data_IF_942264988304
#
_entry.id   IF_942264988304
#
_cell.length_a   1.000
_cell.length_b   1.000
_cell.length_c   1.000
_cell.angle_alpha   90.00
_cell.angle_beta   90.00
_cell.angle_gamma   90.00
#
_symmetry.space_group_name_H-M   'P 1'
#
loop_
_entity.id
_entity.type
_entity.pdbx_description
1 polymer ?
#
# COMPACT_ATOMS: atom_id res chain seq x y z
N UNK A 1 -13.51 4.64 11.91
CA UNK A 1 -13.39 3.10 11.83
C UNK A 1 -14.51 2.69 11.63
N UNK A 2 -15.61 3.16 11.86
CA UNK A 2 -17.16 3.11 11.67
C UNK A 2 -17.69 2.21 9.80
N UNK A 3 -17.02 3.52 9.27
CA UNK A 3 -16.97 2.98 7.59
C UNK A 3 -16.23 1.84 6.95
N UNK A 4 -15.20 1.57 7.44
CA UNK A 4 -14.00 0.38 7.57
C UNK A 4 -15.33 -0.76 7.89
N UNK A 5 -15.04 -1.15 9.19
CA UNK A 5 -15.78 -2.01 9.45
C UNK A 5 -17.10 -2.13 8.67
N UNK A 6 -18.15 -1.09 8.13
CA UNK A 6 -19.08 -1.26 7.51
C UNK A 6 -18.92 -2.15 6.23
N UNK A 7 -17.40 -1.70 5.67
CA UNK A 7 -16.90 -2.24 4.49
C UNK A 7 -16.65 -3.69 4.81
N UNK A 8 -16.08 -3.95 6.39
CA UNK A 8 -16.21 -5.45 6.38
C UNK A 8 -17.29 -6.32 6.82
N UNK A 9 -18.60 -5.58 7.22
CA UNK A 9 -19.95 -6.45 7.16
C UNK A 9 -20.30 -6.62 5.63
N UNK A 10 -19.98 -5.79 4.77
CA UNK A 10 -20.53 -6.18 3.66
C UNK A 10 -19.53 -6.61 2.58
N UNK A 11 -18.16 -7.19 3.13
CA UNK A 11 -17.27 -7.90 2.47
C UNK A 11 -16.79 -6.91 1.23
N UNK A 12 -16.27 -5.93 1.51
CA UNK A 12 -15.65 -4.87 0.55
C UNK A 12 -14.28 -5.08 0.42
N UNK A 13 -13.11 -5.51 -0.44
CA UNK A 13 -12.04 -5.52 -0.19
C UNK A 13 -11.05 -3.62 -0.05
N UNK A 14 -10.77 -3.90 0.94
CA UNK A 14 -10.20 -2.48 1.24
C UNK A 14 -9.21 -1.58 1.53
N UNK A 15 -8.33 -0.82 1.18
CA UNK A 15 -7.37 -0.29 1.44
C UNK A 15 -7.49 0.59 2.27
N UNK A 16 -6.72 0.55 3.35
CA UNK A 16 -6.42 1.12 4.34
C UNK A 16 -4.67 1.75 4.68
N UNK A 17 -4.78 2.82 5.31
CA UNK A 17 -3.28 3.33 6.02
C UNK A 17 -3.31 4.45 6.60
N UNK A 18 -1.81 4.99 6.88
CA UNK A 18 -1.76 5.69 7.68
C UNK A 18 0.12 6.85 7.49
N UNK A 19 -0.91 7.99 7.32
CA UNK A 19 0.39 9.23 7.22
C UNK A 19 1.54 9.12 8.32
N UNK A 20 3.01 9.73 7.76
CA UNK A 20 3.61 9.02 8.38
C UNK A 20 4.46 10.80 8.48
N UNK A 21 4.53 11.29 9.45
CA UNK A 21 5.48 13.07 9.34
C UNK A 21 4.14 14.06 9.60
N UNK A 22 2.96 13.66 10.01
CA UNK A 22 2.13 14.92 10.15
C UNK A 22 2.54 15.45 11.90
N UNK A 23 3.32 15.22 12.46
CA UNK A 23 3.19 15.51 14.01
C UNK A 23 2.85 14.70 15.17
N UNK A 24 2.51 13.15 14.45
CA UNK A 24 1.86 11.99 15.10
C UNK A 24 3.14 11.48 16.30
N UNK A 25 2.77 10.73 17.09
CA UNK A 25 3.85 10.15 18.17
C UNK A 25 3.98 9.15 17.39
N UNK A 26 5.35 8.37 17.91
CA UNK A 26 5.38 7.08 17.91
C UNK A 26 4.14 5.81 18.11
N UNK A 27 3.51 6.17 19.03
CA UNK A 27 2.28 5.40 20.06
C UNK A 27 1.22 5.81 19.18
N UNK A 28 1.02 6.79 18.36
CA UNK A 28 -0.40 6.88 17.57
C UNK A 28 0.00 6.24 16.43
N UNK A 29 0.94 6.29 15.61
CA UNK A 29 1.17 5.25 14.46
C UNK A 29 0.82 4.08 14.78
N UNK A 30 1.73 3.82 16.35
CA UNK A 30 1.20 2.12 16.51
C UNK A 30 -0.24 1.80 16.85
N UNK A 31 -1.19 2.91 17.62
CA UNK A 31 -2.46 2.61 18.08
C UNK A 31 -3.19 2.44 16.49
N UNK A 32 -2.67 2.78 15.48
CA UNK A 32 -3.62 3.15 14.54
C UNK A 32 -3.08 2.00 13.43
N UNK A 33 -1.63 1.52 13.91
CA UNK A 33 -1.45 -0.45 12.93
C UNK A 33 -2.16 -1.51 13.77
N UNK A 34 -2.95 -1.35 15.10
CA UNK A 34 -3.02 -2.05 15.58
C UNK A 34 -4.60 -2.06 15.76
N UNK A 35 -5.44 -1.04 15.57
CA UNK A 35 -6.53 -0.93 15.15
C UNK A 35 -7.01 -1.55 13.69
N UNK A 36 -5.73 -1.20 12.46
CA UNK A 36 -6.14 -1.95 11.29
C UNK A 36 -5.99 -3.69 11.55
N UNK A 37 -4.82 -3.48 12.41
CA UNK A 37 -4.86 -5.64 12.86
C UNK A 37 -6.22 -5.99 13.48
N UNK A 38 -6.85 -4.99 14.42
CA UNK A 38 -7.86 -5.48 14.97
C UNK A 38 -9.30 -5.89 14.09
N UNK A 39 -9.93 -4.84 13.08
CA UNK A 39 -10.22 -4.98 11.76
C UNK A 39 -9.89 -6.12 10.85
N UNK A 40 -8.79 -6.26 10.43
CA UNK A 40 -8.11 -7.28 9.64
C UNK A 40 -8.70 -9.01 10.58
N UNK A 41 -8.48 -8.69 12.01
CA UNK A 41 -9.03 -9.82 12.55
C UNK A 41 -10.41 -10.27 12.45
N UNK A 42 -11.20 -9.52 12.93
CA UNK A 42 -12.46 -9.18 12.90
C UNK A 42 -12.96 -9.83 11.57
N UNK A 43 -12.51 -9.04 10.04
CA UNK A 43 -13.24 -8.69 9.02
C UNK A 43 -12.99 -9.33 8.22
N UNK A 44 -11.78 -9.51 7.93
CA UNK A 44 -10.83 -10.19 6.72
C UNK A 44 -10.68 -9.32 5.32
N UNK A 45 -10.86 -8.25 5.17
CA UNK A 45 -11.11 -7.87 4.02
C UNK A 45 -10.66 -6.50 3.62
N UNK A 46 -9.15 -6.15 4.80
CA UNK A 46 -8.26 -5.53 3.94
C UNK A 46 -7.44 -5.90 3.45
N UNK A 47 -6.90 -5.57 2.54
CA UNK A 47 -6.25 -5.93 1.55
C UNK A 47 -4.93 -5.34 1.23
N UNK A 48 -4.59 -4.44 1.39
CA UNK A 48 -3.55 -3.32 1.98
C UNK A 48 -3.59 -2.46 2.79
N UNK A 49 -2.07 -2.22 3.38
CA UNK A 49 -2.22 -1.23 4.12
C UNK A 49 -1.07 -0.25 3.85
N UNK A 50 -1.38 1.24 3.55
CA UNK A 50 -0.59 1.94 3.01
C UNK A 50 0.36 2.66 4.05
N UNK A 51 1.64 2.70 4.15
CA UNK A 51 2.45 3.83 5.19
C UNK A 51 2.80 4.38 3.92
N UNK A 52 2.45 5.80 4.32
CA UNK A 52 2.61 6.94 3.30
C UNK A 52 3.61 7.71 4.22
N UNK A 53 4.95 8.28 3.40
CA UNK A 53 5.48 8.93 3.87
C UNK A 53 4.78 11.04 3.50
N UNK A 54 4.43 11.40 4.41
CA UNK A 54 4.09 13.11 4.62
C UNK A 54 5.21 13.82 4.03
N UNK A 55 4.41 14.35 2.80
CA UNK A 55 4.95 15.26 1.93
C UNK A 55 4.85 16.77 1.58
N UNK A 56 5.30 17.54 2.45
CA UNK A 56 4.90 19.32 2.60
C UNK A 56 4.35 19.79 1.32
N UNK A 57 3.38 20.39 1.26
CA UNK A 57 2.99 21.46 0.10
C UNK A 57 2.80 22.29 0.21
N UNK A 58 3.44 23.39 -0.82
CA UNK A 58 2.97 24.82 -0.59
C UNK A 58 1.72 25.20 -0.81
N UNK A 59 1.30 26.01 0.45
CA UNK A 59 0.19 26.98 0.27
C UNK A 59 -0.72 26.02 1.49
N UNK A 60 0.11 25.17 2.31
CA UNK A 60 -0.33 24.11 2.97
C UNK A 60 0.01 24.86 4.43
N UNK A 61 -0.98 24.80 5.42
CA UNK A 61 -0.69 24.70 7.06
C UNK A 61 0.63 24.30 7.48
N UNK A 62 1.22 23.01 6.55
CA UNK A 62 1.86 22.39 6.76
C UNK A 62 3.69 22.59 5.70
N UNK A 63 3.27 23.21 4.90
CA UNK A 63 4.40 23.68 4.11
C UNK A 63 5.92 23.80 4.53
N UNK A 64 5.72 23.80 5.71
CA UNK A 64 7.12 24.27 6.37
C UNK A 64 7.34 23.13 7.45
N UNK A 65 6.99 22.15 6.71
CA UNK A 65 7.02 20.64 7.96
C UNK A 65 7.99 19.89 7.33
N UNK A 66 9.41 19.33 7.94
CA UNK A 66 10.11 18.38 7.02
C UNK A 66 9.21 17.40 7.13
N UNK A 67 9.70 16.13 6.03
CA UNK A 67 9.09 15.19 5.58
C UNK A 67 9.95 14.20 6.45
N UNK A 68 9.05 12.67 7.17
CA UNK A 68 9.95 12.03 8.29
C UNK A 68 11.04 11.22 7.56
N UNK A 69 11.74 11.07 8.75
CA UNK A 69 12.80 10.77 8.39
C UNK A 69 13.18 9.16 7.72
N UNK A 70 14.00 8.47 6.95
CA UNK A 70 14.10 7.51 6.41
C UNK A 70 13.90 6.27 7.41
N UNK A 71 15.16 6.51 8.48
CA UNK A 71 14.86 4.98 9.49
C UNK A 71 13.45 5.24 9.95
N UNK A 72 12.87 6.53 10.53
CA UNK A 72 11.57 6.38 11.01
C UNK A 72 10.54 5.63 10.37
N UNK A 73 10.34 5.88 8.53
CA UNK A 73 9.41 4.83 8.11
C UNK A 73 9.72 3.31 7.82
N UNK A 74 11.18 3.39 7.80
CA UNK A 74 11.83 2.45 8.06
C UNK A 74 10.76 1.21 8.81
N UNK A 75 11.26 1.92 10.18
CA UNK A 75 10.89 0.86 11.67
C UNK A 75 9.16 1.07 11.75
N UNK A 76 8.28 1.89 11.44
CA UNK A 76 7.18 2.04 10.84
C UNK A 76 6.25 1.07 9.94
N UNK A 77 7.27 0.38 8.62
CA UNK A 77 6.67 -0.89 7.69
C UNK A 77 7.37 -1.92 8.79
N UNK A 78 8.54 -2.66 9.12
CA UNK A 78 9.01 -3.42 10.05
C UNK A 78 8.24 -3.80 10.82
N UNK A 79 7.42 -2.73 11.90
CA UNK A 79 6.92 -3.21 12.91
C UNK A 79 5.66 -3.58 12.03
N UNK A 80 4.73 -2.84 11.24
CA UNK A 80 3.59 -3.21 10.43
C UNK A 80 3.53 -4.89 9.94
N UNK A 81 4.83 -5.01 9.26
CA UNK A 81 4.82 -6.13 8.66
C UNK A 81 5.16 -7.53 10.02
N UNK A 82 5.57 -7.11 11.01
CA UNK A 82 5.87 -7.89 12.06
C UNK A 82 4.23 -8.47 12.94
N UNK A 83 3.67 -7.45 12.88
CA UNK A 83 2.51 -7.27 13.81
C UNK A 83 0.98 -8.36 12.57
N UNK A 84 1.20 -8.07 11.39
CA UNK A 84 0.33 -8.34 9.94
C UNK A 84 1.39 -9.12 9.13
N UNK A 85 1.71 -10.15 9.37
CA UNK A 85 2.15 -11.20 8.71
C UNK A 85 1.89 -11.75 7.32
N UNK A 86 0.91 -11.60 7.18
CA UNK A 86 0.46 -11.77 5.46
C UNK A 86 -0.20 -10.78 5.16
N UNK A 87 0.03 -9.12 5.54
CA UNK A 87 -0.95 -8.27 5.06
C UNK A 87 -0.05 -7.73 4.00
N UNK A 88 -0.57 -7.38 2.78
CA UNK A 88 0.06 -6.08 1.75
C UNK A 88 0.74 -4.37 2.39
N UNK A 89 2.25 -4.68 2.45
CA UNK A 89 2.06 -3.28 3.00
C UNK A 89 2.88 -2.34 2.07
N UNK A 90 1.65 -1.58 1.71
CA UNK A 90 2.48 -0.76 0.44
C UNK A 90 3.41 0.75 0.75
N UNK A 91 4.51 1.10 0.19
CA UNK A 91 5.51 1.91 0.20
C UNK A 91 5.13 2.77 -1.19
N UNK A 92 4.72 3.96 -1.36
CA UNK A 92 5.04 4.60 -2.81
C UNK A 92 6.38 4.97 -2.98
N UNK A 93 7.05 4.27 -3.77
CA UNK A 93 8.33 4.08 -4.45
C UNK A 93 9.03 5.33 -4.99
N UNK A 94 8.06 6.15 -5.29
CA UNK A 94 8.33 7.93 -5.89
C UNK A 94 8.43 8.92 -4.84
N UNK A 95 8.00 8.62 -3.25
CA UNK A 95 8.10 9.52 -2.38
C UNK A 95 9.39 9.24 -0.85
N UNK A 96 9.89 7.76 -1.27
CA UNK A 96 10.63 7.20 -0.32
C UNK A 96 11.98 7.26 -1.16
N UNK A 97 13.23 7.20 -0.39
CA UNK A 97 14.81 7.07 -1.03
C UNK A 97 15.08 5.19 -0.48
N UNK A 98 16.03 4.91 -1.34
CA UNK A 98 15.92 3.79 -0.79
C UNK A 98 15.45 2.42 -0.74
N UNK A 99 14.46 2.57 -2.33
CA UNK A 99 13.38 1.03 -2.12
C UNK A 99 13.46 -0.03 -1.27
N UNK A 100 14.84 -0.61 -1.70
CA UNK A 100 15.36 -1.81 -1.14
C UNK A 100 15.32 -2.20 -0.07
N UNK A 101 15.67 -1.32 0.88
CA UNK A 101 15.73 -0.90 2.69
C UNK A 101 14.10 -1.49 2.96
N UNK A 102 13.35 -1.12 2.13
CA UNK A 102 12.13 -1.08 2.89
C UNK A 102 11.12 -2.63 2.19
N UNK A 103 11.33 -2.90 1.15
CA UNK A 103 11.37 -4.45 0.90
C UNK A 103 11.76 -5.47 1.53
N UNK A 104 13.26 -5.22 2.09
CA UNK A 104 13.51 -5.61 3.14
C UNK A 104 13.04 -6.04 4.61
N UNK A 105 12.53 -4.78 4.95
CA UNK A 105 12.02 -4.32 6.55
C UNK A 105 10.60 -4.98 5.99
N UNK A 106 10.16 -5.33 4.96
CA UNK A 106 8.71 -6.55 4.43
C UNK A 106 7.59 -5.19 3.75
N UNK A 107 7.95 -4.15 3.65
CA UNK A 107 7.29 -3.99 2.07
C UNK A 107 7.23 -4.59 1.02
N UNK A 108 5.86 -4.69 0.86
CA UNK A 108 5.84 -6.01 -0.68
C UNK A 108 4.61 -5.36 -1.68
N UNK A 109 4.26 -4.18 -1.87
CA UNK A 109 3.30 -3.19 -2.95
C UNK A 109 4.41 -2.23 -2.65
N UNK A 110 4.15 -1.71 -4.32
CA UNK A 110 4.22 -0.39 -4.28
C UNK A 110 3.49 0.62 -5.02
N UNK A 111 2.19 -0.01 -4.93
CA UNK A 111 0.88 1.50 -4.97
C UNK A 111 0.89 1.36 -7.08
N UNK A 112 -0.03 2.32 -6.86
CA UNK A 112 -0.11 2.58 -8.06
C UNK A 112 1.29 3.62 -8.90
N UNK A 113 1.16 3.19 -10.18
CA UNK A 113 2.49 3.60 -11.08
C UNK A 113 1.27 3.66 -12.47
N UNK A 114 2.12 5.22 -13.03
CA UNK A 114 1.68 5.37 -14.15
C UNK A 114 2.89 5.84 -14.89
N UNK A 115 2.98 5.29 -16.36
CA UNK A 115 3.59 5.58 -17.57
C UNK A 115 3.20 6.80 -18.29
N UNK A 116 1.92 7.26 -18.44
CA UNK A 116 1.52 7.84 -19.17
C UNK A 116 0.78 9.03 -18.49
N UNK A 117 0.39 9.06 -16.71
CA UNK A 117 -0.11 10.39 -16.12
C UNK A 117 1.07 10.40 -14.89
N UNK A 118 1.00 11.96 -14.33
CA UNK A 118 1.57 12.67 -13.33
C UNK A 118 1.18 11.90 -12.11
N UNK A 119 1.38 11.53 -11.06
CA UNK A 119 0.86 11.82 -9.98
C UNK A 119 0.05 12.86 -9.38
N UNK A 120 -1.02 13.16 -9.48
CA UNK A 120 -2.16 14.13 -8.88
C UNK A 120 -1.84 14.38 -7.62
N UNK A 121 -1.49 13.82 -6.88
CA UNK A 121 -1.04 14.42 -5.38
C UNK A 121 -0.02 14.66 -5.02
N UNK A 122 0.89 14.07 -5.66
CA UNK A 122 2.59 14.39 -6.13
C UNK A 122 2.70 14.91 -7.37
N UNK A 123 2.49 16.01 -7.61
CA UNK A 123 3.02 16.68 -9.00
C UNK A 123 4.37 16.64 -8.96
N UNK A 124 5.39 17.17 -8.01
CA UNK A 124 6.50 16.92 -7.60
C UNK A 124 7.64 15.74 -7.79
N UNK A 125 6.55 14.24 -7.25
CA UNK A 125 7.53 13.35 -7.37
C UNK A 125 6.87 12.39 -8.22
N UNK A 126 7.45 12.60 -9.78
CA UNK A 126 7.30 12.02 -10.92
C UNK A 126 7.09 10.50 -10.83
N UNK A 127 6.48 9.29 -10.82
CA UNK A 127 6.76 7.88 -10.97
C UNK A 127 7.88 7.71 -11.37
N UNK A 128 8.60 6.18 -10.82
CA UNK A 128 9.34 5.66 -11.29
C UNK A 128 9.25 5.22 -12.45
N UNK A 129 10.26 5.28 -13.50
CA UNK A 129 10.26 4.45 -14.80
C UNK A 129 10.74 2.58 -14.38
N UNK A 130 9.80 2.00 -15.10
CA UNK A 130 9.29 0.81 -14.31
C UNK A 130 10.13 -0.45 -15.17
N UNK A 131 10.70 -0.23 -16.33
CA UNK A 131 11.83 -0.52 -16.67
C UNK A 131 13.10 -0.47 -15.97
N UNK A 132 13.43 0.07 -15.44
CA UNK A 132 14.44 0.56 -14.69
C UNK A 132 14.37 0.56 -12.96
N UNK A 133 13.17 0.29 -12.48
CA UNK A 133 12.63 -0.25 -11.27
C UNK A 133 12.46 -1.98 -11.26
N UNK A 134 12.56 -2.04 -12.64
CA UNK A 134 12.59 -3.50 -12.64
C UNK A 134 13.87 -4.37 -12.55
N UNK A 135 14.69 -3.67 -13.64
CA UNK A 135 16.22 -4.44 -13.33
C UNK A 135 16.92 -4.10 -12.36
N UNK A 136 16.41 -3.02 -11.31
CA UNK A 136 16.75 -3.21 -10.36
C UNK A 136 16.51 -3.72 -8.97
N UNK A 137 15.02 -4.43 -8.90
CA UNK A 137 14.58 -5.39 -7.99
C UNK A 137 14.85 -6.78 -8.11
N UNK A 138 15.11 -6.80 -9.80
CA UNK A 138 15.60 -8.18 -10.19
C UNK A 138 17.46 -8.42 -9.54
N UNK A 139 17.94 -7.38 -9.48
CA UNK A 139 19.80 -7.29 -9.40
C UNK A 139 19.67 -7.63 -7.47
N UNK A 140 18.56 -7.55 -6.55
CA UNK A 140 18.46 -7.78 -5.63
C UNK A 140 17.72 -8.58 -4.97
N UNK A 141 16.96 -9.59 -6.37
CA UNK A 141 16.18 -10.94 -5.95
C UNK A 141 14.74 -10.76 -6.03
N UNK A 142 14.12 -9.74 -6.27
CA UNK A 142 12.60 -9.18 -6.30
C UNK A 142 12.36 -9.30 -7.66
N UNK A 143 11.13 -9.99 -7.61
CA UNK A 143 10.40 -9.73 -8.74
C UNK A 143 9.10 -8.67 -8.92
N UNK A 144 9.27 -7.72 -10.02
CA UNK A 144 8.30 -6.71 -10.17
C UNK A 144 7.07 -7.51 -11.01
N UNK A 145 5.87 -7.54 -10.30
CA UNK A 145 4.86 -8.00 -10.59
C UNK A 145 3.61 -6.96 -10.83
N UNK A 146 2.84 -6.89 -11.73
CA UNK A 146 1.57 -6.24 -11.84
C UNK A 146 0.48 -6.55 -11.93
N UNK A 147 -0.31 -5.85 -10.68
CA UNK A 147 -1.58 -6.72 -10.15
C UNK A 147 -2.56 -5.62 -10.59
N UNK A 148 -3.73 -6.48 -10.21
CA UNK A 148 -4.92 -5.90 -10.47
C UNK A 148 -5.55 -4.58 -9.16
N UNK A 149 -6.81 -4.17 -9.10
CA UNK A 149 -6.96 -3.08 -7.95
C UNK A 149 -7.14 -4.22 -6.71
N UNK A 150 -8.08 -5.67 -7.27
CA UNK A 150 -8.63 -6.56 -6.14
C UNK A 150 -7.77 -7.66 -6.24
N UNK A 151 -6.82 -7.82 -4.85
CA UNK A 151 -6.18 -8.95 -4.60
C UNK A 151 -6.35 -10.55 -5.02
N UNK A 152 -5.82 -11.63 -4.91
CA UNK A 152 -5.95 -12.69 -5.78
C UNK A 152 -6.40 -13.10 -4.65
N UNK A 153 -6.37 -13.14 -3.29
CA UNK A 153 -7.00 -13.49 -2.60
C UNK A 153 -8.62 -13.51 -2.46
N UNK A 154 -8.68 -12.44 -2.54
CA UNK A 154 -10.52 -11.66 -2.88
C UNK A 154 -10.75 -12.48 -4.32
N UNK A 155 -10.28 -11.89 -5.42
CA UNK A 155 -10.26 -12.62 -6.72
C UNK A 155 -10.86 -13.82 -6.63
N UNK A 156 -10.29 -14.73 -5.98
CA UNK A 156 -10.67 -16.33 -5.66
C UNK A 156 -12.05 -16.54 -4.55
N UNK A 157 -12.69 -15.56 -4.50
CA UNK A 157 -13.96 -15.27 -3.40
C UNK A 157 -15.24 -14.25 -3.61
N UNK A 158 -16.15 -15.03 -4.78
CA UNK A 158 -17.09 -14.25 -5.20
C UNK A 158 -17.99 -13.26 -4.00
N UNK A 159 -17.99 -13.73 -2.83
CA UNK A 159 -18.24 -13.06 -1.98
C UNK A 159 -17.80 -11.53 -1.41
N UNK A 160 -16.79 -11.27 -2.38
CA UNK A 160 -16.45 -9.75 -1.93
C UNK A 160 -16.61 -9.23 -3.59
N UNK A 161 -16.95 -9.73 -4.49
CA UNK A 161 -17.55 -8.95 -5.26
C UNK A 161 -19.12 -9.28 -5.81
N UNK A 162 -19.33 -7.78 -6.89
CA UNK A 162 -20.98 -8.40 -7.32
C UNK A 162 -20.65 -9.19 -8.45
N UNK A 163 -21.87 -10.05 -9.45
CA UNK A 163 -21.48 -11.11 -10.30
C UNK A 163 -21.00 -10.10 -11.54
N UNK A 164 -21.56 -8.69 -11.57
CA UNK A 164 -21.50 -8.43 -12.74
C UNK A 164 -19.61 -7.56 -13.01
N UNK A 165 -18.92 -7.73 -11.71
CA UNK A 165 -17.21 -7.12 -11.54
C UNK A 165 -17.21 -8.35 -12.05
N UNK A 166 -17.38 -9.41 -11.46
CA UNK A 166 -16.70 -10.62 -11.30
C UNK A 166 -16.46 -11.20 -12.57
N UNK A 167 -16.80 -11.28 -13.58
CA UNK A 167 -16.60 -11.80 -14.87
C UNK A 167 -15.43 -10.86 -15.35
N UNK A 168 -15.41 -9.33 -15.56
CA UNK A 168 -14.38 -8.49 -15.80
C UNK A 168 -13.16 -9.00 -15.11
N UNK A 169 -13.89 -8.95 -13.87
CA UNK A 169 -12.08 -9.98 -13.07
C UNK A 169 -11.72 -10.56 -13.12
N UNK A 170 -12.12 -12.06 -13.72
CA UNK A 170 -11.75 -13.23 -14.05
C UNK A 170 -11.08 -12.91 -15.47
N UNK A 171 -12.02 -12.41 -16.30
CA UNK A 171 -11.01 -12.38 -17.54
C UNK A 171 -9.47 -11.73 -17.85
N UNK A 172 -9.59 -10.38 -16.80
CA UNK A 172 -8.35 -9.76 -16.48
C UNK A 172 -7.10 -10.68 -15.77
N UNK A 173 -7.70 -11.67 -14.98
CA UNK A 173 -6.99 -12.22 -13.94
C UNK A 173 -6.44 -13.44 -14.65
N UNK A 174 -7.48 -14.20 -15.33
CA UNK A 174 -6.58 -15.14 -16.19
C UNK A 174 -5.04 -14.53 -17.93
N UNK A 175 -5.20 -13.09 -18.08
CA UNK A 175 -4.29 -12.58 -18.64
C UNK A 175 -2.98 -12.98 -17.38
N UNK A 176 -2.54 -13.72 -17.72
CA UNK A 176 -0.88 -14.03 -16.78
C UNK A 176 -1.05 -15.14 -15.80
N UNK A 177 0.33 -14.88 -14.64
CA UNK A 177 0.14 -15.16 -13.43
C UNK A 177 -0.09 -14.64 -12.26
N UNK A 178 -1.07 -13.72 -12.58
CA UNK A 178 -2.15 -13.11 -11.79
C UNK A 178 -2.45 -13.70 -10.44
N UNK A 179 -2.97 -15.04 -10.65
CA UNK A 179 -3.24 -15.92 -9.61
C UNK A 179 -2.44 -16.84 -9.00
N UNK A 180 -1.47 -17.31 -9.65
CA UNK A 180 -0.17 -17.91 -9.24
C UNK A 180 0.56 -17.07 -8.16
#
# INVERSE_FOLDING_TARGET
LKTIEKAGELKIPFTIGILVGIGESWEDRINSLLEIRRLQEEFGHIQEVIIQPFVPKEETPMENKSPPKHQELLNIVFFARRIMPDMNIQVPPNLISKLIDFLLAGANDLGGMSTVTPDFINPQNPWPNIEKLDKKLGKEGFDLRERLSIYPKFVKNSDYMRPEVEEVVKELSEKGDYLE
#
